data_IF_805923039478
#
_entry.id   IF_805923039478
#
_cell.length_a   1.000
_cell.length_b   1.000
_cell.length_c   1.000
_cell.angle_alpha   90.00
_cell.angle_beta   90.00
_cell.angle_gamma   90.00
#
_symmetry.space_group_name_H-M   'P 1'
#
loop_
_entity.id
_entity.type
_entity.pdbx_description
1 polymer ?
#
# COMPACT_ATOMS: atom_id res chain seq x y z
N UNK A 1 7.97 0.74 5.77
CA UNK A 1 7.93 2.36 5.04
C UNK A 1 6.24 1.95 5.32
N UNK A 2 6.06 3.95 5.16
CA UNK A 2 4.91 4.16 4.99
C UNK A 2 4.53 5.49 3.91
N UNK A 3 3.37 5.02 3.13
CA UNK A 3 3.26 5.73 2.05
C UNK A 3 2.37 6.48 2.37
N UNK A 4 2.89 7.99 1.70
CA UNK A 4 2.01 9.11 1.84
C UNK A 4 1.02 9.79 0.42
N UNK A 5 0.60 9.52 -0.33
CA UNK A 5 0.59 10.02 -1.71
C UNK A 5 -1.44 10.43 -1.39
N UNK A 6 -1.31 11.80 -1.38
CA UNK A 6 -2.87 12.65 -0.88
C UNK A 6 -2.79 13.51 -2.29
N UNK A 7 -4.06 13.16 -2.80
CA UNK A 7 -4.40 11.68 -2.96
C UNK A 7 -4.62 11.37 -4.37
N UNK A 8 -5.11 10.19 -4.62
CA UNK A 8 -5.03 9.20 -5.78
C UNK A 8 -6.31 9.94 -6.14
N UNK A 9 -6.31 10.96 -7.61
CA UNK A 9 -7.74 12.16 -8.36
C UNK A 9 -8.39 10.94 -9.08
N UNK A 10 -8.06 9.73 -9.73
CA UNK A 10 -8.78 9.06 -10.58
C UNK A 10 -8.85 7.51 -10.02
N UNK A 11 -10.02 6.65 -11.04
CA UNK A 11 -9.55 5.39 -10.91
C UNK A 11 -8.36 5.03 -11.28
N UNK A 12 -7.68 5.39 -12.34
CA UNK A 12 -6.48 4.54 -12.42
C UNK A 12 -5.30 5.30 -11.75
N UNK A 13 -5.21 6.19 -11.15
CA UNK A 13 -4.28 6.65 -9.82
C UNK A 13 -4.60 5.94 -8.66
N UNK A 14 -5.78 5.27 -8.51
CA UNK A 14 -6.05 4.23 -7.83
C UNK A 14 -5.51 3.28 -7.73
N UNK A 15 -5.42 2.54 -8.79
CA UNK A 15 -4.87 1.24 -9.87
C UNK A 15 -3.25 1.30 -9.58
N UNK A 16 -2.56 2.11 -9.71
CA UNK A 16 -1.53 2.77 -10.04
C UNK A 16 -1.08 2.78 -8.45
N UNK A 17 -1.93 2.86 -7.46
CA UNK A 17 -0.90 3.13 -6.01
C UNK A 17 -1.46 1.83 -5.84
N UNK A 18 -2.43 1.03 -5.52
CA UNK A 18 -2.33 -0.51 -5.65
C UNK A 18 -1.51 -1.03 -6.03
N UNK A 19 -0.71 -1.19 -7.69
CA UNK A 19 0.26 -1.44 -7.84
C UNK A 19 1.72 -0.92 -7.73
N UNK A 20 1.61 0.34 -6.88
CA UNK A 20 3.39 0.40 -5.96
C UNK A 20 3.11 -0.25 -4.69
N UNK A 21 1.82 -0.49 -4.04
CA UNK A 21 1.98 -1.16 -2.63
C UNK A 21 2.30 -2.79 -3.32
N UNK A 22 1.45 -3.52 -4.27
CA UNK A 22 1.68 -4.49 -4.28
C UNK A 22 2.91 -5.17 -4.83
N UNK A 23 4.22 -4.14 -5.21
CA UNK A 23 5.28 -4.22 -5.57
C UNK A 23 6.60 -3.81 -4.64
N UNK A 24 6.04 -2.74 -3.63
CA UNK A 24 6.64 -2.66 -2.22
C UNK A 24 6.58 -4.06 -1.43
N UNK A 25 5.65 -4.28 -1.43
CA UNK A 25 5.27 -5.55 -0.34
C UNK A 25 5.80 -6.55 -1.10
N UNK A 26 6.04 -7.08 -2.09
CA UNK A 26 7.07 -7.97 -2.90
C UNK A 26 8.50 -7.65 -2.65
N UNK A 27 8.74 -6.64 -2.85
CA UNK A 27 10.34 -6.49 -2.84
C UNK A 27 10.97 -6.53 -1.10
N UNK A 28 9.71 -5.82 -0.07
CA UNK A 28 10.42 -5.86 0.95
C UNK A 28 10.27 -7.80 1.10
N UNK A 29 9.16 -8.37 1.41
CA UNK A 29 9.13 -9.87 1.67
C UNK A 29 10.22 -10.95 0.77
N UNK A 30 11.21 -10.55 -0.30
CA UNK A 30 12.18 -10.85 -1.09
C UNK A 30 13.37 -10.35 0.08
N UNK A 31 13.60 -9.18 0.24
CA UNK A 31 14.54 -8.92 0.96
C UNK A 31 14.78 -9.36 2.19
N UNK A 32 13.40 -9.44 3.04
CA UNK A 32 13.66 -10.45 4.45
C UNK A 32 14.29 -11.85 3.85
N UNK A 33 13.16 -12.70 2.87
CA UNK A 33 14.21 -13.85 2.56
C UNK A 33 15.60 -13.52 2.29
N UNK A 34 16.10 -12.62 1.24
CA UNK A 34 17.42 -13.11 0.80
C UNK A 34 18.63 -12.44 1.85
N UNK A 35 18.19 -12.12 2.89
CA UNK A 35 19.03 -11.51 4.19
C UNK A 35 18.68 -12.55 5.28
N UNK A 36 17.90 -13.60 5.06
CA UNK A 36 17.40 -14.86 5.99
C UNK A 36 16.54 -13.99 7.46
N UNK A 37 16.15 -13.44 7.25
CA UNK A 37 15.06 -12.42 8.39
C UNK A 37 13.97 -13.37 8.40
N UNK A 38 13.79 -13.16 10.17
CA UNK A 38 12.76 -14.08 10.13
C UNK A 38 11.10 -13.14 10.91
N UNK A 39 11.42 -11.36 10.79
CA UNK A 39 10.43 -11.10 10.83
C UNK A 39 9.95 -10.13 9.65
N UNK A 40 9.02 -9.83 9.88
CA UNK A 40 8.08 -9.03 8.49
C UNK A 40 8.17 -7.58 8.50
N UNK A 41 9.22 -7.21 6.88
CA UNK A 41 8.72 -5.85 7.15
C UNK A 41 7.67 -4.97 6.83
N UNK A 42 7.31 -3.91 8.20
CA UNK A 42 5.92 -3.14 7.85
C UNK A 42 5.79 -2.38 6.74
N UNK A 43 4.82 -2.35 6.21
CA UNK A 43 4.28 -1.60 5.00
C UNK A 43 2.66 -1.20 5.47
N UNK A 44 2.79 0.66 5.87
CA UNK A 44 1.57 1.37 6.13
C UNK A 44 1.06 2.37 4.87
N UNK A 45 0.22 2.76 4.80
CA UNK A 45 -0.35 4.43 4.23
C UNK A 45 -1.16 4.85 4.82
N UNK A 46 -0.71 5.78 4.52
CA UNK A 46 -1.71 7.37 5.10
C UNK A 46 -3.07 7.36 4.17
N UNK A 47 -4.58 7.24 4.76
CA UNK A 47 -5.39 7.22 3.98
C UNK A 47 -6.14 8.50 4.10
N UNK A 48 -6.78 8.81 2.78
CA UNK A 48 -8.12 9.92 2.63
C UNK A 48 -9.56 8.71 3.58
N UNK A 49 -9.73 10.09 4.93
CA UNK A 49 -10.87 10.08 5.60
C UNK A 49 -12.33 10.72 4.27
N UNK A 50 -11.99 11.87 3.71
CA UNK A 50 -12.82 11.74 2.69
C UNK A 50 -12.96 11.21 1.95
N UNK A 51 -14.67 10.78 1.61
CA UNK A 51 -15.69 9.93 0.45
C UNK A 51 -15.09 10.32 -0.74
N UNK A 52 -15.17 12.08 -1.28
CA UNK A 52 -14.71 12.15 -2.45
C UNK A 52 -12.83 11.51 -2.56
N UNK A 53 -12.07 10.96 -2.13
CA UNK A 53 -10.60 10.70 -2.31
C UNK A 53 -10.51 9.44 -2.17
N UNK A 54 -11.10 8.44 -0.93
CA UNK A 54 -11.20 6.87 -0.84
C UNK A 54 -12.31 6.10 -1.61
N UNK A 55 -13.02 7.19 -2.67
CA UNK A 55 -13.50 6.38 -3.53
C UNK A 55 -13.33 6.02 -4.68
N UNK A 56 -11.65 6.38 -5.06
CA UNK A 56 -10.77 6.22 -6.09
C UNK A 56 -10.15 5.02 -6.22
N UNK A 57 -9.95 4.59 -4.25
CA UNK A 57 -8.78 3.29 -3.64
C UNK A 57 -9.79 1.93 -3.92
N UNK A 58 -9.57 1.04 -4.09
CA UNK A 58 -9.66 -0.43 -4.11
C UNK A 58 -9.45 -0.95 -2.85
N UNK A 59 -10.13 -0.09 -1.43
CA UNK A 59 -9.82 -0.56 -0.03
C UNK A 59 -9.29 -2.17 0.31
N UNK A 60 -10.32 -2.65 -0.57
CA UNK A 60 -10.23 -3.89 -0.15
C UNK A 60 -8.85 -5.02 -0.62
N UNK A 61 -8.00 -4.63 -2.08
CA UNK A 61 -7.37 -4.97 -2.55
C UNK A 61 -6.33 -4.78 -1.59
N UNK A 62 -5.92 -3.18 -1.19
CA UNK A 62 -4.86 -2.29 -0.61
C UNK A 62 -5.13 -2.89 1.11
N UNK A 63 -5.85 -4.08 1.35
CA UNK A 63 -6.01 -4.17 3.09
C UNK A 63 -5.27 -5.63 2.63
N UNK A 64 -5.62 -6.53 1.93
CA UNK A 64 -4.55 -7.51 1.77
C UNK A 64 -3.00 -7.33 1.36
N UNK A 65 -2.61 -6.20 1.35
CA UNK A 65 -0.81 -6.09 1.26
C UNK A 65 -0.82 -4.99 2.41
N UNK A 66 -1.05 -4.22 2.74
CA UNK A 66 -0.82 -3.22 3.85
C UNK A 66 -0.49 -3.69 4.96
N UNK A 67 0.02 -3.72 6.33
CA UNK A 67 -0.18 -4.28 8.10
C UNK A 67 -0.98 -3.05 8.36
N UNK A 68 -1.37 -2.17 7.86
CA UNK A 68 -2.19 -0.67 8.97
C UNK A 68 -2.62 0.37 8.05
N UNK A 69 -3.68 0.67 7.87
CA UNK A 69 -3.82 1.99 7.22
C UNK A 69 -3.73 3.02 8.63
N UNK A 70 -2.99 4.05 8.00
CA UNK A 70 -3.52 5.65 9.15
C UNK A 70 -4.14 6.34 8.44
#
# INVERSE_FOLDING_TARGET
VDIDWEFPASKTQGENFYQIIKGLRAALDDKATALGQNYKYLLTAALPAGPANYAFLDLAKINQRLDMFN
#
